data_IF_694384229468
#
_entry.id   IF_694384229468
#
_cell.length_a   1.000
_cell.length_b   1.000
_cell.length_c   1.000
_cell.angle_alpha   90.00
_cell.angle_beta   90.00
_cell.angle_gamma   90.00
#
_symmetry.space_group_name_H-M   'P 1'
#
loop_
_entity.id
_entity.type
_entity.pdbx_description
1 polymer ?
#
# COMPACT_ATOMS: atom_id res chain seq x y z
N UNK A 1 -2.25 9.72 15.54
CA UNK A 1 -1.90 8.50 15.40
C UNK A 1 -1.72 7.92 13.97
N UNK A 2 -0.28 7.37 14.02
CA UNK A 2 -0.26 6.94 12.31
C UNK A 2 -1.08 6.23 11.65
N UNK A 3 -1.31 6.47 10.40
CA UNK A 3 -2.10 5.14 9.72
C UNK A 3 -1.44 4.13 9.60
N UNK A 4 -1.55 2.62 9.80
CA UNK A 4 -1.01 1.81 8.84
C UNK A 4 -1.05 1.45 7.89
N UNK A 5 -0.14 0.05 7.88
CA UNK A 5 -0.68 -1.12 6.23
C UNK A 5 -0.13 -2.11 6.88
N UNK A 6 -1.58 -3.08 6.66
CA UNK A 6 -1.31 -4.53 6.81
C UNK A 6 -0.43 -5.32 5.33
N UNK A 7 0.67 -5.80 5.60
CA UNK A 7 1.44 -6.35 4.48
C UNK A 7 1.14 -7.87 5.15
N UNK A 8 1.14 -8.64 3.38
CA UNK A 8 0.76 -10.17 3.56
C UNK A 8 2.10 -10.96 2.81
N UNK A 9 2.66 -11.84 3.09
CA UNK A 9 3.53 -12.80 2.63
C UNK A 9 2.68 -14.19 1.82
N UNK A 10 3.97 -14.71 1.03
CA UNK A 10 3.38 -15.49 0.49
C UNK A 10 2.89 -17.04 0.70
N UNK A 11 3.12 -16.66 2.25
CA UNK A 11 2.37 -18.01 2.98
C UNK A 11 1.48 -17.71 4.03
N UNK A 12 0.78 -16.39 3.70
CA UNK A 12 -0.45 -16.24 4.21
C UNK A 12 -0.23 -15.26 5.71
N UNK A 13 1.14 -15.08 6.46
CA UNK A 13 1.42 -14.48 7.59
C UNK A 13 1.18 -13.28 7.22
N UNK A 14 0.65 -12.57 7.89
CA UNK A 14 0.17 -10.75 7.89
C UNK A 14 1.30 -9.84 9.01
N UNK A 15 1.77 -9.02 8.32
CA UNK A 15 2.44 -7.96 9.45
C UNK A 15 1.81 -6.72 9.43
N UNK A 16 1.86 -5.58 10.29
CA UNK A 16 1.25 -4.26 10.66
C UNK A 16 2.56 -3.69 10.56
N UNK A 17 2.36 -2.81 10.09
CA UNK A 17 3.77 -1.50 9.47
C UNK A 17 3.09 -0.05 9.98
N UNK A 18 3.85 1.09 10.39
CA UNK A 18 3.23 2.31 9.72
C UNK A 18 3.72 2.53 8.30
N UNK A 19 2.45 3.47 7.68
CA UNK A 19 2.94 3.64 6.46
C UNK A 19 3.79 4.39 6.01
N UNK A 20 4.68 5.26 6.93
CA UNK A 20 5.73 5.86 6.35
C UNK A 20 6.86 4.94 6.39
N UNK A 21 7.09 4.41 7.72
CA UNK A 21 7.60 3.21 6.55
C UNK A 21 7.48 2.14 5.86
N UNK A 22 6.41 2.03 5.27
CA UNK A 22 6.24 1.10 4.39
C UNK A 22 6.73 2.07 2.83
N UNK A 23 5.88 3.46 3.00
CA UNK A 23 6.74 4.45 2.09
C UNK A 23 8.19 4.65 2.34
N UNK A 24 8.86 4.96 2.59
CA UNK A 24 10.09 5.11 3.09
C UNK A 24 10.98 3.34 1.83
N UNK A 25 10.39 2.47 2.27
CA UNK A 25 10.77 1.04 2.33
C UNK A 25 10.56 1.74 0.57
N UNK A 26 9.50 1.70 0.01
CA UNK A 26 9.38 1.91 -1.13
C UNK A 26 10.15 3.22 -1.81
N UNK A 27 10.56 3.76 -1.35
CA UNK A 27 11.09 5.42 -2.11
C UNK A 27 13.14 4.62 -2.16
N UNK A 28 13.37 4.42 -1.13
CA UNK A 28 14.43 4.20 -0.58
C UNK A 28 15.26 2.92 -1.07
N UNK A 29 14.10 1.76 -2.15
CA UNK A 29 14.81 0.47 -2.49
C UNK A 29 15.36 -0.42 -1.13
N UNK A 30 15.29 0.21 0.23
CA UNK A 30 16.03 -0.65 0.78
C UNK A 30 15.36 -2.27 1.11
N UNK A 31 13.78 -2.58 0.24
CA UNK A 31 13.76 -3.93 0.07
C UNK A 31 13.53 -4.53 1.23
N UNK A 32 13.35 -3.59 2.27
CA UNK A 32 12.86 -3.82 3.64
C UNK A 32 12.00 -5.18 4.02
N UNK A 33 10.67 -5.20 3.10
CA UNK A 33 9.73 -6.09 2.81
C UNK A 33 9.51 -6.78 1.63
N UNK A 34 10.68 -7.00 0.94
CA UNK A 34 10.58 -7.97 -0.06
C UNK A 34 9.89 -9.24 -0.43
N UNK A 35 10.02 -9.77 0.59
CA UNK A 35 9.09 -10.89 0.82
C UNK A 35 7.34 -10.76 1.25
N UNK A 36 7.08 -9.58 1.30
CA UNK A 36 5.79 -9.23 2.05
C UNK A 36 5.30 -7.94 0.36
N UNK A 37 3.96 -8.37 0.40
CA UNK A 37 3.01 -7.33 -0.32
C UNK A 37 2.02 -7.15 0.33
N UNK A 38 1.34 -5.70 -0.39
CA UNK A 38 0.31 -5.11 0.67
C UNK A 38 -0.95 -5.98 0.57
N UNK A 39 -1.60 -5.71 1.21
CA UNK A 39 -2.82 -6.90 1.74
C UNK A 39 -3.92 -5.79 1.07
N UNK A 40 -4.42 -5.65 0.18
CA UNK A 40 -4.61 -5.52 -1.01
C UNK A 40 -6.62 -4.99 -0.43
N UNK A 41 -7.12 -5.85 0.33
CA UNK A 41 -8.42 -5.86 0.75
C UNK A 41 -8.46 -5.64 2.06
N UNK A 42 -7.29 -5.60 3.50
CA UNK A 42 -7.44 -4.36 4.09
C UNK A 42 -7.09 -3.46 3.65
N UNK A 43 -6.30 -2.71 3.26
CA UNK A 43 -5.99 -1.72 2.53
C UNK A 43 -6.96 -1.01 1.74
N UNK A 44 -8.04 -1.14 1.10
CA UNK A 44 -9.39 -0.85 0.45
C UNK A 44 -10.21 -0.83 1.51
N UNK A 45 -10.38 -1.47 2.32
CA UNK A 45 -11.45 -1.56 3.38
C UNK A 45 -11.23 -0.55 4.58
N UNK A 46 -10.03 0.01 4.70
CA UNK A 46 -9.69 0.94 5.28
C UNK A 46 -9.56 2.43 5.01
N UNK A 47 -10.40 2.53 3.99
CA UNK A 47 -10.26 3.43 2.64
C UNK A 47 -8.55 4.36 2.23
N UNK A 48 -7.76 3.62 2.43
CA UNK A 48 -6.81 3.59 1.54
C UNK A 48 -7.23 3.25 -0.23
N UNK A 49 -6.46 4.05 -1.15
CA UNK A 49 -6.63 4.23 -2.59
C UNK A 49 -5.12 3.46 -3.36
N UNK A 50 -5.40 2.35 -3.82
CA UNK A 50 -4.26 1.85 -4.56
C UNK A 50 -3.41 2.97 -5.46
N UNK A 51 -2.18 2.49 -5.78
CA UNK A 51 -1.52 3.42 -6.55
C UNK A 51 -2.32 3.43 -8.03
N UNK A 52 -2.98 2.19 -8.10
CA UNK A 52 -3.99 1.95 -9.28
C UNK A 52 -4.78 3.20 -9.43
N UNK A 53 -5.94 2.98 -8.83
CA UNK A 53 -6.65 4.04 -8.80
C UNK A 53 -6.38 5.33 -8.32
N UNK A 54 -5.08 5.38 -7.60
CA UNK A 54 -4.78 6.84 -8.04
C UNK A 54 -4.48 7.27 -9.19
N UNK A 55 -3.56 6.54 -10.05
CA UNK A 55 -3.24 6.79 -11.49
C UNK A 55 -4.48 6.79 -12.24
N UNK A 56 -5.90 6.13 -11.84
CA UNK A 56 -7.22 6.20 -12.61
C UNK A 56 -8.00 7.63 -12.28
N UNK A 57 -7.74 8.13 -11.07
CA UNK A 57 -8.63 8.96 -10.58
C UNK A 57 -7.28 10.39 -11.19
N UNK A 58 -6.54 10.56 -11.35
CA UNK A 58 -5.98 11.72 -12.06
C UNK A 58 -5.69 11.68 -13.40
N UNK A 59 -5.86 10.18 -14.10
CA UNK A 59 -6.18 10.15 -15.50
C UNK A 59 -7.75 10.62 -15.95
N UNK A 60 -8.74 10.42 -14.98
CA UNK A 60 -10.14 10.76 -14.86
C UNK A 60 -10.64 11.99 -15.15
N UNK A 61 -10.19 12.95 -15.19
CA UNK A 61 -10.61 14.24 -14.28
C UNK A 61 -10.57 14.98 -16.22
N UNK A 62 -10.76 13.95 -17.64
CA UNK A 62 -10.49 14.68 -18.80
C UNK A 62 -11.85 14.60 -19.63
N UNK A 63 -13.36 14.25 -19.03
CA UNK A 63 -14.40 14.48 -20.21
C UNK A 63 -15.90 14.70 -18.77
N UNK A 64 -16.09 16.17 -18.79
CA UNK A 64 -17.41 16.17 -18.84
C UNK A 64 -17.70 17.93 -18.56
#
# INVERSE_FOLDING_TARGET
>A
MGKKVHLINKEGKTKVVEHSEFMDSQLLTENKFSDYEVDVNWYLSNGYMTLEDMRKSIGGNGNS
#
